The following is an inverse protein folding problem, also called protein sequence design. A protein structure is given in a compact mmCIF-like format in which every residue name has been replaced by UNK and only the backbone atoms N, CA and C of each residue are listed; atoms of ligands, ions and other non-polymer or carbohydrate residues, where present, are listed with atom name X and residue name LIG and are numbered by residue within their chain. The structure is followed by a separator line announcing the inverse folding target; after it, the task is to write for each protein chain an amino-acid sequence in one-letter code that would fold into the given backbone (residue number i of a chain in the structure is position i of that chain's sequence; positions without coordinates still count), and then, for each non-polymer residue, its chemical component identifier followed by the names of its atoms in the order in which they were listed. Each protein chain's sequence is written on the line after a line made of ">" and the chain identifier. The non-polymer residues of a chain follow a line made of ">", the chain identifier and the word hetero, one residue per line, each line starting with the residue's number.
data_IF_026927779216
#
_entry.id   IF_026927779216
#
_cell.length_a   1.000
_cell.length_b   1.000
_cell.length_c   1.000
_cell.angle_alpha   90.00
_cell.angle_beta   90.00
_cell.angle_gamma   90.00
#
_symmetry.space_group_name_H-M   'P 1'
#
loop_
_entity.id
_entity.type
_entity.pdbx_description
1 polymer ?
#
# COMPACT_ATOMS: atom_id res chain seq x y z
N UNK A 1 -0.90 9.43 -6.73
CA UNK A 1 -0.65 9.39 -5.39
C UNK A 1 0.79 9.48 -5.18
N UNK A 2 0.84 9.94 -3.26
CA UNK A 2 2.24 10.71 -3.59
C UNK A 2 3.12 9.47 -2.39
N UNK A 3 3.88 10.09 -2.00
CA UNK A 3 4.27 8.51 -1.18
C UNK A 3 5.45 9.64 -0.07
N UNK A 4 5.27 9.60 0.67
CA UNK A 4 5.99 10.47 2.30
C UNK A 4 5.00 10.54 3.30
N UNK A 5 5.06 11.51 4.23
CA UNK A 5 4.26 12.02 5.21
C UNK A 5 2.84 12.27 5.07
N UNK A 6 1.48 11.62 5.05
CA UNK A 6 0.65 11.82 4.99
C UNK A 6 -0.38 12.22 6.09
N UNK A 7 -0.94 13.54 5.27
CA UNK A 7 -1.82 14.73 5.83
C UNK A 7 -2.72 13.39 6.95
N UNK A 8 -3.05 13.70 8.26
CA UNK A 8 -3.86 12.82 8.86
C UNK A 8 -5.69 13.03 8.42
N UNK A 9 -6.34 11.94 8.46
CA UNK A 9 -7.62 12.53 8.01
C UNK A 9 -8.37 12.88 9.10
N UNK A 10 -9.20 13.63 9.44
CA UNK A 10 -10.04 13.96 10.43
C UNK A 10 -11.27 13.65 9.71
N UNK A 11 -12.15 12.54 10.73
CA UNK A 11 -13.11 11.69 9.89
C UNK A 11 -14.52 12.39 9.81
N UNK A 12 -15.60 12.54 9.14
CA UNK A 12 -16.37 13.13 9.21
C UNK A 12 -17.54 12.46 9.24
N UNK A 13 -17.75 11.25 8.55
CA UNK A 13 -19.09 10.50 8.43
C UNK A 13 -19.69 10.69 7.02
N UNK A 14 -20.85 10.77 6.92
CA UNK A 14 -21.67 10.66 5.61
C UNK A 14 -22.19 9.69 4.99
N UNK A 15 -23.35 10.14 4.02
CA UNK A 15 -23.46 9.06 3.29
C UNK A 15 -22.50 8.45 1.92
N UNK A 16 -21.82 7.13 2.35
CA UNK A 16 -20.69 7.03 1.42
C UNK A 16 -21.95 6.40 0.03
N UNK A 17 -22.86 5.82 -0.40
CA UNK A 17 -23.87 5.29 -1.09
C UNK A 17 -23.05 6.55 -2.99
N UNK A 18 -22.92 5.66 -3.35
CA UNK A 18 -22.18 6.11 -5.02
C UNK A 18 -21.56 5.51 -5.65
N UNK A 19 -20.63 6.19 -6.86
CA UNK A 19 -20.00 5.45 -7.79
C UNK A 19 -19.09 6.87 -7.17
N UNK A 20 -17.36 6.35 -6.65
CA UNK A 20 -16.72 7.30 -6.60
C UNK A 20 -15.10 6.90 -7.39
N UNK A 21 -14.67 7.66 -8.30
CA UNK A 21 -13.15 7.42 -8.89
C UNK A 21 -11.98 7.56 -7.92
N UNK A 22 -11.13 7.05 -8.15
CA UNK A 22 -9.71 7.48 -6.87
C UNK A 22 -9.31 8.64 -7.74
N UNK A 23 -9.39 10.06 -7.31
CA UNK A 23 -8.79 11.22 -7.50
C UNK A 23 -7.30 11.42 -7.23
N UNK A 24 -7.02 10.95 -5.49
CA UNK A 24 -5.83 11.24 -4.88
C UNK A 24 -5.77 10.64 -4.07
N UNK A 25 -4.24 10.22 -3.96
CA UNK A 25 -3.89 9.89 -1.98
C UNK A 25 -2.69 9.97 -2.40
N UNK A 26 -2.27 9.29 -0.35
CA UNK A 26 -0.97 9.36 0.37
C UNK A 26 -0.83 8.21 0.33
N UNK A 27 0.68 7.71 0.27
CA UNK A 27 0.75 6.70 1.37
C UNK A 27 2.21 6.64 1.87
N UNK A 28 2.09 6.05 3.29
CA UNK A 28 3.03 6.99 4.10
C UNK A 28 4.11 5.92 4.15
N UNK A 29 5.36 6.84 4.46
CA UNK A 29 6.44 6.32 4.16
C UNK A 29 6.78 4.45 5.53
N UNK A 30 5.77 4.89 6.11
CA UNK A 30 5.82 3.66 7.69
C UNK A 30 5.48 2.49 6.62
N UNK A 31 4.81 2.61 5.65
CA UNK A 31 4.59 1.35 4.77
C UNK A 31 5.65 0.41 4.40
N UNK A 32 7.25 0.76 4.57
CA UNK A 32 8.36 0.33 4.52
C UNK A 32 9.23 0.12 6.00
N UNK A 33 8.54 -0.35 7.36
CA UNK A 33 8.78 -0.14 8.41
C UNK A 33 8.57 -1.81 8.42
N UNK A 34 8.45 -2.64 7.88
CA UNK A 34 8.37 -3.94 7.93
C UNK A 34 9.76 -3.81 7.63
N UNK A 35 10.40 -3.47 6.60
CA UNK A 35 11.41 -3.57 5.79
C UNK A 35 12.72 -3.13 6.88
N UNK A 36 12.33 -1.64 7.25
CA UNK A 36 13.07 -0.93 8.50
C UNK A 36 13.32 -2.51 9.54
N UNK A 37 12.43 -2.79 10.12
CA UNK A 37 12.47 -3.48 11.20
C UNK A 37 13.52 -4.73 10.84
N UNK A 38 13.51 -5.54 9.83
CA UNK A 38 15.11 -6.47 9.38
C UNK A 38 15.66 -6.14 8.84
N UNK A 39 15.78 -4.46 8.49
CA UNK A 39 17.20 -3.73 7.84
C UNK A 39 17.10 -2.88 8.36
N UNK A 40 17.50 -2.03 9.54
CA UNK A 40 16.97 -0.08 9.95
C UNK A 40 18.05 0.84 9.44
N UNK A 41 18.87 0.36 8.53
CA UNK A 41 19.42 0.82 7.55
C UNK A 41 19.52 0.86 6.53
N UNK A 42 18.53 0.17 6.01
CA UNK A 42 17.54 0.46 4.68
C UNK A 42 17.45 1.63 4.02
N UNK A 43 17.35 1.91 2.80
CA UNK A 43 16.71 3.35 2.62
C UNK A 43 16.12 2.88 1.08
N UNK A 44 14.47 4.17 1.07
CA UNK A 44 14.08 4.11 -0.08
C UNK A 44 13.79 5.31 -0.73
N UNK A 45 13.99 5.11 -1.99
CA UNK A 45 13.84 6.41 -2.83
C UNK A 45 13.11 6.18 -4.33
N UNK A 46 13.29 7.10 -5.01
CA UNK A 46 11.95 7.27 -6.27
C UNK A 46 10.95 6.54 -6.05
N UNK A 47 10.33 6.28 -5.36
CA UNK A 47 9.00 5.67 -4.98
C UNK A 47 8.33 6.43 -6.03
N UNK A 48 7.85 5.61 -6.85
CA UNK A 48 6.33 6.16 -7.78
C UNK A 48 4.92 5.36 -7.73
N UNK A 49 4.07 6.20 -7.39
CA UNK A 49 2.68 5.12 -7.04
C UNK A 49 1.78 5.41 -8.07
N UNK A 50 1.20 4.97 -9.21
CA UNK A 50 0.55 5.41 -10.37
C UNK A 50 -0.47 4.21 -9.75
N UNK A 51 -2.11 4.91 -9.90
CA UNK A 51 -3.14 4.52 -8.82
C UNK A 51 -4.56 4.51 -10.08
N UNK A 52 -5.39 3.46 -10.17
CA UNK A 52 -6.53 4.40 -10.48
C UNK A 52 -7.87 3.24 -9.99
N UNK A 53 -8.74 3.53 -9.55
CA UNK A 53 -9.40 2.76 -9.04
C UNK A 53 -11.42 3.45 -9.74
N UNK A 54 -11.92 2.30 -9.29
CA UNK A 54 -13.54 2.83 -8.64
C UNK A 54 -13.95 2.34 -7.85
N UNK A 55 -14.88 2.53 -7.40
CA UNK A 55 -15.38 2.57 -5.95
C UNK A 55 -16.61 2.87 -6.01
N UNK A 56 -17.98 1.31 -5.76
CA UNK A 56 -19.18 1.71 -6.24
C UNK A 56 -19.85 1.16 -4.47
N UNK A 57 -20.55 2.11 -3.75
CA UNK A 57 -20.78 1.99 -2.76
C UNK A 57 -22.49 1.99 -2.91
N UNK A 58 -23.10 0.70 -2.73
CA UNK A 58 -24.88 0.44 -2.53
C UNK A 58 -25.41 0.39 -0.79
N UNK A 59 -26.69 0.50 -0.64
CA UNK A 59 -27.09 0.04 0.30
C UNK A 59 -26.74 -0.83 1.08
N UNK A 60 -26.28 -2.46 0.61
CA UNK A 60 -25.56 -3.39 0.75
C UNK A 60 -23.93 -3.44 1.19
N UNK A 61 -23.72 -3.10 0.06
CA UNK A 61 -22.21 -3.71 -0.65
C UNK A 61 -21.27 -2.22 -0.61
N UNK A 62 -20.43 -2.10 -0.84
CA UNK A 62 -18.89 -2.14 -1.34
C UNK A 62 -18.39 -2.70 -2.12
N UNK A 63 -17.99 -2.62 -3.35
CA UNK A 63 -17.58 -3.07 -4.35
C UNK A 63 -15.70 -2.00 -5.19
N UNK A 64 -14.82 -2.48 -4.94
CA UNK A 64 -13.66 -1.72 -5.29
C UNK A 64 -13.21 -2.24 -6.42
N UNK A 65 -12.67 -2.03 -7.47
CA UNK A 65 -11.99 -2.30 -8.49
C UNK A 65 -10.39 -1.08 -8.46
N UNK A 66 -9.44 -1.69 -7.95
CA UNK A 66 -8.34 -0.78 -7.97
C UNK A 66 -7.28 -1.73 -8.88
N UNK A 67 -6.79 -0.88 -9.75
CA UNK A 67 -4.87 -0.95 -10.02
C UNK A 67 -3.83 -0.52 -9.60
N UNK A 68 -3.07 -0.66 -9.00
CA UNK A 68 -1.49 0.13 -8.53
C UNK A 68 -0.80 -0.28 -9.33
N UNK A 69 0.61 0.68 -9.53
CA UNK A 69 1.42 -0.12 -10.19
C UNK A 69 2.87 1.17 -9.16
N UNK A 70 3.46 0.21 -8.70
CA UNK A 70 4.46 0.61 -7.69
C UNK A 70 5.83 0.41 -8.01
N UNK A 71 6.74 1.57 -8.34
CA UNK A 71 8.28 1.64 -8.33
C UNK A 71 8.86 2.08 -7.33
N UNK A 72 10.46 1.30 -7.19
CA UNK A 72 11.14 2.23 -6.01
C UNK A 72 12.59 1.84 -6.03
N UNK A 73 13.12 2.49 -5.52
CA UNK A 73 14.80 1.67 -5.33
C UNK A 73 15.21 1.62 -4.17
N UNK A 74 15.70 0.49 -3.54
CA UNK A 74 15.73 0.03 -1.77
C UNK A 74 17.03 0.07 -1.95
N UNK A 75 17.48 1.07 -0.98
CA UNK A 75 19.22 0.52 -1.43
C UNK A 75 19.42 0.01 0.87
N UNK A 76 20.17 -1.54 0.19
CA UNK A 76 20.33 -2.61 1.09
C UNK A 76 21.48 -2.43 1.75
N UNK A 77 22.68 -1.70 2.54
CA UNK A 77 23.54 -1.75 3.04
C UNK A 77 24.26 -3.26 3.75
N UNK A 78 25.40 -3.55 3.46
CA UNK A 78 25.92 -4.64 3.78
C UNK A 78 26.02 -5.54 5.35
N UNK A 79 25.72 -4.68 5.71
CA UNK A 79 25.12 -5.14 7.09
C UNK A 79 24.06 -5.89 6.90
N UNK A 80 22.75 -5.58 6.40
CA UNK A 80 21.83 -6.54 5.80
C UNK A 80 22.04 -7.56 5.32
N UNK A 81 22.92 -7.50 4.15
CA UNK A 81 23.19 -8.27 3.25
C UNK A 81 23.53 -9.46 3.83
N UNK A 82 24.85 -9.16 4.91
CA UNK A 82 24.82 -10.51 5.59
C UNK A 82 23.55 -11.10 6.15
N UNK A 83 22.57 -11.02 6.33
CA UNK A 83 21.48 -11.76 7.29
C UNK A 83 20.88 -12.59 5.70
N UNK A 84 20.88 -12.63 4.31
CA UNK A 84 20.44 -12.79 3.42
C UNK A 84 21.42 -14.30 3.47
N UNK A 85 20.66 -15.40 3.33
CA UNK A 85 21.39 -16.70 3.06
C UNK A 85 22.16 -16.72 1.79
N UNK A 86 23.59 -16.92 1.66
CA UNK A 86 24.36 -16.80 0.68
C UNK A 86 24.72 -15.22 0.09
N UNK A 87 24.39 -14.14 0.83
CA UNK A 87 25.26 -12.94 0.82
C UNK A 87 25.16 -11.96 -0.46
N UNK A 88 23.72 -12.23 -1.58
CA UNK A 88 24.09 -11.46 -2.99
C UNK A 88 23.49 -11.02 -3.09
N UNK A 89 23.44 -10.02 -3.77
CA UNK A 89 22.47 -9.01 -4.72
C UNK A 89 21.43 -9.68 -5.30
N UNK A 90 21.97 -11.03 -5.81
CA UNK A 90 21.24 -11.47 -6.69
C UNK A 90 20.23 -12.59 -6.18
N UNK A 91 20.67 -13.62 -4.79
CA UNK A 91 20.07 -14.04 -4.52
C UNK A 91 19.14 -13.48 -3.28
N UNK A 92 19.60 -11.84 -2.76
CA UNK A 92 18.35 -11.00 -2.50
C UNK A 92 17.32 -10.48 -3.62
N UNK A 93 17.69 -10.63 -4.55
CA UNK A 93 16.18 -10.12 -5.78
C UNK A 93 15.51 -11.20 -6.08
N UNK A 94 16.01 -12.44 -5.91
CA UNK A 94 14.77 -13.90 -6.20
C UNK A 94 14.05 -13.64 -4.81
N UNK A 95 14.56 -13.35 -3.54
CA UNK A 95 13.80 -13.32 -2.32
C UNK A 95 12.72 -12.67 -2.14
N UNK A 96 13.44 -10.96 -3.21
CA UNK A 96 11.92 -10.26 -3.03
C UNK A 96 10.87 -10.69 -3.78
N UNK A 97 11.03 -11.01 -5.11
CA UNK A 97 10.24 -11.72 -6.39
C UNK A 97 9.59 -13.16 -5.69
N UNK A 98 10.25 -13.96 -5.22
CA UNK A 98 9.50 -14.76 -4.18
C UNK A 98 8.35 -14.46 -3.32
N UNK A 99 7.33 -15.51 -3.11
CA UNK A 99 5.72 -15.02 -2.12
C UNK A 99 6.59 -15.38 -1.06
N UNK A 100 6.30 -14.81 0.07
CA UNK A 100 7.11 -15.06 1.30
C UNK A 100 5.48 -15.78 2.01
N UNK A 101 6.03 -16.50 2.78
CA UNK A 101 4.48 -17.68 3.40
C UNK A 101 3.04 -16.51 3.34
N UNK A 102 3.35 -15.18 4.44
CA UNK A 102 2.11 -14.00 4.21
C UNK A 102 1.74 -13.29 3.50
N UNK A 103 2.22 -13.31 2.09
CA UNK A 103 1.79 -12.25 1.12
C UNK A 103 2.53 -12.58 -0.16
N UNK A 104 2.13 -11.30 -1.11
CA UNK A 104 2.94 -11.98 -2.91
C UNK A 104 4.01 -11.35 -2.50
N UNK A 105 5.01 -11.99 -3.35
CA UNK A 105 6.44 -11.37 -3.95
C UNK A 105 6.19 -10.27 -4.74
N UNK A 106 7.01 -9.94 -5.16
CA UNK A 106 6.84 -8.61 -5.96
C UNK A 106 7.30 -9.14 -7.36
N UNK A 107 6.13 -8.53 -8.48
CA UNK A 107 6.28 -8.90 -9.74
C UNK A 107 7.90 -8.84 -10.22
N UNK A 108 8.69 -7.92 -9.76
CA UNK A 108 9.93 -7.73 -10.39
C UNK A 108 10.85 -6.89 -9.47
N UNK A 109 11.70 -7.34 -9.16
CA UNK A 109 13.07 -7.13 -8.41
C UNK A 109 14.57 -7.43 -9.43
N UNK A 110 15.39 -6.14 -9.46
CA UNK A 110 16.57 -6.03 -10.10
C UNK A 110 17.53 -5.50 -8.85
N UNK A 111 18.21 -5.93 -8.67
CA UNK A 111 19.61 -5.53 -7.31
C UNK A 111 21.02 -5.68 -7.98
N UNK A 112 21.55 -4.92 -8.03
CA UNK A 112 23.48 -4.41 -8.24
C UNK A 112 24.00 -4.60 -6.89
N UNK A 113 25.04 -4.29 -7.20
CA UNK A 113 25.86 -4.45 -6.32
C UNK A 113 26.09 -2.69 -6.25
N UNK A 114 26.41 -2.20 -4.90
CA UNK A 114 26.53 -0.68 -4.53
C UNK A 114 27.95 -0.45 -4.80
N UNK A 115 29.15 -0.77 -4.88
CA UNK A 115 30.03 -1.15 -4.69
C UNK A 115 31.38 -0.57 -3.24
N UNK A 116 30.22 -0.56 -1.92
CA UNK A 116 30.49 -0.45 -1.02
C UNK A 116 30.34 -2.15 -0.47
N UNK A 117 29.72 -2.89 -1.03
CA UNK A 117 29.34 -4.20 -0.07
C UNK A 117 28.09 -4.69 0.05
N UNK A 118 26.83 -3.36 -0.08
CA UNK A 118 26.07 -3.50 -0.51
C UNK A 118 24.94 -3.95 -1.73
N UNK A 119 23.87 -3.93 -1.82
CA UNK A 119 22.90 -3.67 -3.01
C UNK A 119 21.78 -2.20 -3.24
N UNK A 120 21.70 -2.33 -4.21
CA UNK A 120 20.68 -1.09 -4.96
C UNK A 120 20.05 -1.94 -5.51
N UNK A 121 18.74 -2.39 -5.29
CA UNK A 121 16.99 -2.98 -5.57
C UNK A 121 16.24 -1.79 -6.47
N UNK A 122 16.30 -2.02 -7.76
CA UNK A 122 15.26 -1.53 -8.49
C UNK A 122 13.68 -2.60 -8.60
N UNK A 123 12.69 -2.28 -7.65
CA UNK A 123 11.77 -2.95 -7.84
C UNK A 123 10.42 -2.51 -8.24
N UNK A 124 9.75 -3.37 -9.00
CA UNK A 124 8.62 -3.25 -9.71
C UNK A 124 7.05 -4.01 -9.04
N UNK A 125 5.95 -3.53 -8.41
CA UNK A 125 4.89 -4.36 -8.08
C UNK A 125 3.36 -4.06 -8.52
N UNK A 126 2.25 -4.59 -9.22
CA UNK A 126 1.52 -4.08 -9.81
C UNK A 126 0.50 -5.28 -9.15
N UNK A 127 -0.91 -4.43 -8.81
CA UNK A 127 -1.70 -5.42 -8.45
C UNK A 127 -3.19 -5.02 -9.10
N UNK A 128 -4.01 -6.02 -9.10
CA UNK A 128 -5.57 -5.67 -9.47
C UNK A 128 -6.25 -6.00 -8.62
N UNK A 129 -6.81 -5.34 -7.58
CA UNK A 129 -7.46 -6.03 -6.61
C UNK A 129 -9.19 -5.73 -6.96
N UNK A 130 -10.14 -6.43 -6.79
CA UNK A 130 -11.39 -6.84 -7.56
C UNK A 130 -12.16 -7.65 -6.27
N UNK A 131 -12.73 -6.71 -5.63
CA UNK A 131 -13.38 -7.31 -3.80
C UNK A 131 -15.03 -6.32 -4.39
N UNK A 132 -15.79 -7.02 -3.88
CA UNK A 132 -17.10 -6.97 -3.44
C UNK A 132 -17.11 -7.42 -1.91
N UNK A 133 -17.65 -6.85 -0.27
CA UNK A 133 -17.76 -6.76 0.45
C UNK A 133 -19.03 -6.64 1.06
N UNK A 134 -20.35 -6.87 2.02
CA UNK A 134 -21.19 -6.58 2.93
C UNK A 134 -20.44 -5.32 3.96
N UNK A 135 -21.28 -4.55 4.64
CA UNK A 135 -20.64 -3.87 5.15
C UNK A 135 -21.64 -2.71 6.42
N UNK A 136 -21.06 -2.10 6.89
CA UNK A 136 -21.70 -1.33 8.18
C UNK A 136 -21.20 0.27 8.22
N UNK A 137 -22.17 0.98 9.19
CA UNK A 137 -21.62 2.36 8.80
C UNK A 137 -22.07 2.34 10.02
N UNK A 138 -20.92 2.68 11.10
CA UNK A 138 -20.90 3.11 12.52
C UNK A 138 -20.51 4.87 12.86
N UNK A 139 -21.19 5.74 12.44
CA UNK A 139 -20.61 7.36 13.00
C UNK A 139 -20.24 7.58 11.46
N UNK A 140 -18.21 8.36 11.90
CA UNK A 140 -17.28 7.96 10.75
C UNK A 140 -16.39 6.93 10.45
N UNK A 141 -17.00 5.51 10.67
CA UNK A 141 -16.64 4.64 10.41
C UNK A 141 -16.93 3.65 9.75
N UNK A 142 -16.38 2.82 8.46
CA UNK A 142 -16.92 2.06 7.63
C UNK A 142 -16.12 0.35 8.20
N UNK A 143 -17.48 -0.80 8.55
CA UNK A 143 -16.67 -1.83 8.22
C UNK A 143 -17.15 -3.09 7.56
N UNK A 144 -16.13 -3.46 6.83
CA UNK A 144 -16.43 -4.81 5.66
C UNK A 144 -16.58 -6.06 6.05
N UNK A 145 -18.00 -7.22 5.81
CA UNK A 145 -17.60 -8.13 6.61
C UNK A 145 -16.87 -9.31 5.53
N UNK A 146 -16.32 -9.73 6.12
CA UNK A 146 -15.64 -11.27 5.39
C UNK A 146 -14.28 -11.30 6.11
N UNK A 147 -13.76 -12.40 4.90
CA UNK A 147 -12.06 -12.49 5.44
C UNK A 147 -11.42 -12.31 3.98
N UNK A 148 -10.91 -11.06 4.47
CA UNK A 148 -10.32 -10.07 5.36
C UNK A 148 -11.38 -8.81 5.48
N UNK A 149 -11.61 -9.15 7.25
CA UNK A 149 -12.67 -7.90 7.04
C UNK A 149 -11.61 -6.64 8.09
N UNK A 150 -12.27 -5.54 6.96
CA UNK A 150 -11.52 -4.30 7.48
C UNK A 150 -12.06 -3.08 7.54
N UNK A 151 -11.86 -1.84 8.22
CA UNK A 151 -12.38 -0.99 8.75
C UNK A 151 -11.34 0.57 8.00
N UNK A 152 -12.79 1.21 8.09
CA UNK A 152 -11.58 2.83 7.31
C UNK A 152 -12.55 3.75 7.96
N UNK A 153 -11.80 5.19 8.66
CA UNK A 153 -12.27 6.18 9.09
C UNK A 153 -12.23 6.78 7.56
N UNK A 154 -13.75 7.60 7.46
CA UNK A 154 -14.14 8.33 6.40
C UNK A 154 -14.64 9.78 7.05
N UNK A 155 -14.38 10.28 5.33
CA UNK A 155 -15.22 11.66 5.52
C UNK A 155 -15.93 11.92 3.97
N UNK A 156 -17.28 11.86 3.59
CA UNK A 156 -17.64 12.10 2.49
C UNK A 156 -18.84 13.42 2.58
N UNK A 157 -17.92 14.61 1.92
CA UNK A 157 -18.35 16.11 1.97
C UNK A 157 -18.17 16.41 0.61
N UNK A 158 -19.53 17.31 0.43
CA UNK A 158 -19.37 17.97 -1.10
C UNK A 158 -18.84 17.28 -2.41
N UNK A 159 -19.21 15.71 -2.72
CA UNK A 159 -18.98 15.09 -3.73
C UNK A 159 -17.30 14.63 -3.75
N UNK A 160 -16.87 14.81 -2.39
CA UNK A 160 -15.62 13.98 -2.21
C UNK A 160 -15.75 12.90 -1.16
N UNK A 161 -15.08 11.86 -1.22
CA UNK A 161 -14.90 10.62 -0.37
C UNK A 161 -13.43 10.60 -0.06
N UNK A 162 -12.99 11.21 1.00
CA UNK A 162 -11.86 10.37 1.50
C UNK A 162 -11.69 9.41 2.71
N UNK A 163 -10.87 8.50 2.84
CA UNK A 163 -10.49 7.04 3.62
C UNK A 163 -9.23 7.48 3.92
N UNK A 164 -9.00 6.90 5.35
CA UNK A 164 -7.65 5.78 5.94
C UNK A 164 -8.11 4.04 6.06
N UNK A 165 -7.59 3.19 5.48
CA UNK A 165 -7.77 2.12 6.59
C UNK A 165 -7.22 2.07 8.06
N UNK A 166 -7.95 1.57 8.52
CA UNK A 166 -7.38 1.79 10.32
C UNK A 166 -7.16 -0.01 10.48
N UNK A 167 -7.57 -1.16 9.66
CA UNK A 167 -7.10 -2.17 10.06
C UNK A 167 -5.79 -2.80 10.71
N UNK A 168 -5.57 -3.60 11.24
CA UNK A 168 -3.97 -3.87 11.68
C UNK A 168 -3.25 -4.43 10.31
N UNK A 169 -2.15 -3.93 10.14
CA UNK A 169 -1.33 -4.39 8.89
C UNK A 169 -2.01 -3.82 7.40
N UNK A 170 -2.68 -2.64 7.61
CA UNK A 170 -3.30 -1.94 6.49
C UNK A 170 -2.21 -1.43 6.01
N UNK A 171 -1.56 -0.96 4.96
CA UNK A 171 -1.02 -0.01 4.29
C UNK A 171 -1.47 1.12 4.66
N UNK A 172 -0.29 2.57 5.80
CA UNK A 172 -0.66 3.65 5.89
C UNK A 172 -0.92 4.04 5.01
N UNK A 173 -1.82 5.14 4.76
CA UNK A 173 -1.86 6.41 4.02
C UNK A 173 -3.34 6.44 4.18
N UNK A 174 -3.80 7.92 3.11
CA UNK A 174 -5.52 8.25 2.91
C UNK A 174 -5.37 8.70 0.90
N UNK A 175 -7.07 8.25 1.02
CA UNK A 175 -6.90 7.82 -0.47
C UNK A 175 -8.20 8.90 -0.70
N UNK A 176 -8.47 9.66 -1.46
CA UNK A 176 -9.30 10.40 -1.95
C UNK A 176 -10.11 9.84 -3.45
N UNK A 177 -11.63 10.02 -3.13
CA UNK A 177 -12.14 10.28 -4.34
C UNK A 177 -13.19 10.62 -4.52
N UNK A 178 -13.64 11.13 -5.68
CA UNK A 178 -14.60 11.73 -6.55
C UNK A 178 -15.60 11.22 -7.36
N UNK A 179 -16.84 11.67 -7.24
CA UNK A 179 -17.85 11.17 -8.45
C UNK A 179 -17.80 11.31 -9.78
#
# INVERSE_FOLDING_TARGET
>A
VTFGQCTPLVPCGGDPIGAWKLSAGCIDESAFDDLKQLCPTATTSNVVIKARGLVTVTAATISRETQTATTATIGIPQACLAQVPGGSCQLLALGLTSAPPTGAGLDKATCTSDGAGGCNCNIEDGEIIRESSAYTVAGNTISTVGPPARTFDFCVDQGKFTYTETTQGATPGTFELTK
#
